data_IF_077098892786
#
_entry.id   IF_077098892786
#
_cell.length_a   1.000
_cell.length_b   1.000
_cell.length_c   1.000
_cell.angle_alpha   90.00
_cell.angle_beta   90.00
_cell.angle_gamma   90.00
#
_symmetry.space_group_name_H-M   'P 1'
#
loop_
_entity.id
_entity.type
_entity.pdbx_description
1 polymer ?
#
# COMPACT_ATOMS: atom_id res chain seq x y z
N UNK A 1 9.19 -10.38 -23.35
CA UNK A 1 9.63 -9.24 -23.14
C UNK A 1 8.62 -8.47 -22.74
N UNK A 2 8.43 -7.71 -21.57
CA UNK A 2 7.16 -7.61 -21.00
C UNK A 2 6.85 -5.79 -21.39
N UNK A 3 5.81 -6.18 -22.06
CA UNK A 3 5.11 -4.33 -22.18
C UNK A 3 4.58 -3.94 -20.97
N UNK A 4 5.32 -3.75 -20.05
CA UNK A 4 4.62 -3.68 -19.29
C UNK A 4 3.27 -3.37 -18.95
N UNK A 5 2.40 -3.18 -18.15
CA UNK A 5 1.06 -3.36 -18.06
C UNK A 5 1.18 -3.87 -16.44
N UNK A 6 -0.34 -4.39 -16.31
CA UNK A 6 -0.79 -4.75 -14.83
C UNK A 6 -0.72 -6.50 -14.86
N UNK A 7 0.02 -7.23 -14.22
CA UNK A 7 -0.11 -8.52 -14.08
C UNK A 7 -0.17 -8.99 -12.26
N UNK A 8 -0.62 -9.82 -12.21
CA UNK A 8 -0.98 -10.83 -10.81
C UNK A 8 0.97 -11.37 -10.32
N UNK A 9 1.36 -11.69 -9.14
CA UNK A 9 1.87 -12.37 -8.99
C UNK A 9 2.46 -13.44 -9.27
N UNK A 10 3.68 -13.99 -9.44
CA UNK A 10 4.15 -15.42 -10.28
C UNK A 10 4.15 -16.22 -8.94
N UNK A 11 4.65 -15.51 -7.93
CA UNK A 11 5.42 -16.61 -6.86
C UNK A 11 5.85 -15.96 -5.59
N UNK A 12 6.12 -16.30 -4.70
CA UNK A 12 6.81 -15.94 -3.47
C UNK A 12 8.01 -14.99 -3.62
N UNK A 13 8.16 -13.65 -3.40
CA UNK A 13 9.27 -13.35 -3.48
C UNK A 13 10.03 -12.59 -2.33
N UNK A 14 10.98 -12.35 -1.90
CA UNK A 14 12.11 -12.41 -0.64
C UNK A 14 12.60 -10.64 -1.28
N UNK A 15 12.30 -9.81 -1.37
CA UNK A 15 13.26 -8.47 -1.26
C UNK A 15 13.77 -8.29 -0.49
N UNK A 16 15.42 -7.04 -0.38
CA UNK A 16 15.52 -6.77 0.57
C UNK A 16 14.95 -5.46 0.30
N UNK A 17 14.87 -4.76 1.35
CA UNK A 17 14.36 -3.83 1.46
C UNK A 17 15.27 -2.83 1.57
N UNK A 18 15.61 -2.20 0.71
CA UNK A 18 16.84 -1.08 0.79
C UNK A 18 16.71 0.29 -0.04
N UNK A 19 15.48 -0.13 -0.71
CA UNK A 19 14.62 1.63 -1.52
C UNK A 19 16.11 1.47 -2.74
N UNK A 20 16.79 0.58 -3.16
CA UNK A 20 16.98 0.04 -4.31
C UNK A 20 16.13 -0.15 -5.65
N UNK A 21 15.14 -1.07 -4.90
CA UNK A 21 14.46 -1.80 -6.71
C UNK A 21 15.21 -3.00 -6.88
N UNK A 22 16.16 -3.56 -6.50
CA UNK A 22 16.44 -4.41 -7.53
C UNK A 22 15.70 -5.56 -8.27
N UNK A 23 15.94 -5.68 -9.29
CA UNK A 23 15.19 -5.82 -10.17
C UNK A 23 14.77 -7.06 -9.78
N UNK A 24 16.03 -8.04 -9.59
CA UNK A 24 15.89 -9.73 -9.64
C UNK A 24 14.55 -9.83 -8.16
N UNK A 25 15.39 -9.06 -7.40
CA UNK A 25 13.98 -8.99 -6.18
C UNK A 25 12.70 -9.44 -6.51
N UNK A 26 12.27 -8.09 -7.41
CA UNK A 26 10.67 -8.02 -7.65
C UNK A 26 10.12 -8.38 -9.16
N UNK A 27 10.93 -9.32 -9.53
CA UNK A 27 10.81 -10.01 -10.86
C UNK A 27 9.14 -10.58 -10.78
N UNK A 28 8.83 -11.41 -9.81
CA UNK A 28 7.92 -12.28 -9.68
C UNK A 28 6.72 -11.28 -8.90
N UNK A 29 6.84 -10.83 -8.77
CA UNK A 29 5.93 -9.69 -7.85
C UNK A 29 4.52 -9.40 -8.92
N UNK A 30 3.65 -9.26 -8.47
CA UNK A 30 2.42 -8.44 -8.97
C UNK A 30 2.71 -6.76 -9.14
N UNK A 31 1.92 -6.43 -10.53
CA UNK A 31 2.10 -5.16 -10.64
C UNK A 31 1.59 -4.09 -11.51
N UNK A 32 1.11 -2.95 -11.10
CA UNK A 32 0.35 -2.01 -11.63
C UNK A 32 1.02 -0.57 -12.38
N UNK A 33 0.69 -0.54 -13.21
CA UNK A 33 1.49 0.49 -14.09
C UNK A 33 0.25 1.60 -13.80
N UNK A 34 0.83 2.59 -12.75
CA UNK A 34 -0.29 3.42 -12.79
C UNK A 34 -0.03 4.81 -13.36
N UNK A 35 1.23 5.50 -13.91
CA UNK A 35 1.49 6.60 -15.04
C UNK A 35 1.57 6.23 -16.30
N UNK A 36 1.16 6.63 -17.17
CA UNK A 36 1.59 6.87 -18.10
C UNK A 36 0.46 6.73 -19.16
N UNK A 37 0.33 5.38 -20.13
CA UNK A 37 -0.32 5.71 -21.24
C UNK A 37 -1.70 5.48 -21.21
N UNK A 38 -2.48 5.84 -20.19
CA UNK A 38 -3.97 5.93 -20.05
C UNK A 38 -4.17 7.33 -19.82
N UNK A 39 -3.59 7.89 -20.22
CA UNK A 39 -3.86 9.29 -20.79
C UNK A 39 -4.72 10.13 -19.73
N UNK A 40 -4.89 9.50 -18.54
CA UNK A 40 -5.56 9.88 -17.44
C UNK A 40 -4.63 11.83 -17.11
N UNK A 41 -5.69 12.74 -17.44
CA UNK A 41 -4.43 13.93 -17.07
C UNK A 41 -4.23 13.98 -15.75
N UNK A 42 -4.49 13.25 -14.92
CA UNK A 42 -4.01 13.47 -13.72
C UNK A 42 -3.25 13.43 -13.24
N UNK A 43 -2.85 13.94 -12.31
CA UNK A 43 -1.78 14.01 -11.36
C UNK A 43 -1.80 12.69 -10.88
N UNK A 44 -1.94 11.56 -10.90
CA UNK A 44 -1.84 10.43 -10.63
C UNK A 44 0.12 9.65 -10.83
N UNK A 45 0.73 10.86 -11.88
CA UNK A 45 1.66 10.58 -12.90
C UNK A 45 2.85 10.91 -11.61
N UNK A 46 2.58 10.97 -10.12
CA UNK A 46 4.04 10.95 -9.60
C UNK A 46 4.40 9.47 -9.00
N UNK A 47 3.14 8.80 -8.80
CA UNK A 47 3.46 7.04 -8.95
C UNK A 47 3.67 6.47 -9.95
N UNK A 48 4.77 6.53 -10.65
CA UNK A 48 4.48 5.24 -11.83
C UNK A 48 4.15 4.21 -12.04
N UNK A 49 4.71 3.53 -11.24
CA UNK A 49 4.51 2.26 -10.60
C UNK A 49 4.36 1.39 -9.66
N UNK A 50 3.67 0.39 -9.29
CA UNK A 50 3.67 -0.20 -8.07
C UNK A 50 3.77 -1.96 -8.49
N UNK A 51 4.24 -2.45 -7.30
CA UNK A 51 4.51 -3.50 -6.88
C UNK A 51 4.51 -4.21 -5.61
N UNK A 52 3.79 -5.41 -5.97
CA UNK A 52 3.65 -6.69 -4.30
C UNK A 52 3.66 -7.28 -4.76
N UNK A 53 3.76 -8.41 -3.48
CA UNK A 53 3.86 -9.60 -3.46
C UNK A 53 3.80 -9.91 -2.15
N UNK A 54 4.49 -11.51 -1.72
CA UNK A 54 4.17 -12.11 -0.57
C UNK A 54 5.06 -13.25 -0.29
N UNK A 55 5.42 -13.39 0.73
CA UNK A 55 6.17 -14.26 1.21
C UNK A 55 5.55 -15.34 3.08
N UNK A 56 6.17 -16.17 3.06
CA UNK A 56 5.62 -16.51 4.23
C UNK A 56 5.16 -15.80 5.62
N UNK A 57 6.19 -14.64 5.73
CA UNK A 57 6.48 -13.77 6.30
C UNK A 57 6.00 -12.45 6.30
N UNK A 58 6.07 -12.18 5.20
CA UNK A 58 5.80 -10.78 4.55
C UNK A 58 4.70 -10.57 3.70
N UNK A 59 4.26 -8.85 3.51
CA UNK A 59 3.64 -8.89 2.97
C UNK A 59 4.82 -7.54 2.24
N UNK A 60 4.59 -7.38 1.00
CA UNK A 60 6.05 -6.49 0.62
C UNK A 60 5.09 -5.37 -0.23
N UNK A 61 5.54 -4.37 -0.52
CA UNK A 61 5.04 -3.34 -1.71
C UNK A 61 6.95 -2.59 -1.65
N UNK A 62 6.54 -1.85 -3.19
CA UNK A 62 6.85 -0.92 -4.19
C UNK A 62 6.27 -0.44 -4.77
N UNK A 63 6.75 1.15 -4.65
CA UNK A 63 6.21 2.39 -5.15
C UNK A 63 7.32 2.88 -5.96
N UNK A 64 7.27 2.79 -7.59
CA UNK A 64 8.29 4.38 -8.23
C UNK A 64 7.60 5.61 -8.49
N UNK A 65 8.58 6.19 -8.46
CA UNK A 65 8.14 7.17 -8.33
C UNK A 65 8.89 8.33 -10.04
N UNK A 66 7.74 8.94 -9.92
CA UNK A 66 8.79 9.85 -11.15
C UNK A 66 9.71 10.49 -10.79
N UNK A 67 11.04 10.33 -11.97
CA UNK A 67 12.06 10.61 -11.70
C UNK A 67 12.39 12.08 -10.98
N UNK A 68 13.04 11.89 -10.13
CA UNK A 68 13.44 13.74 -9.29
C UNK A 68 12.30 13.90 -8.11
N UNK A 69 11.54 13.08 -8.28
CA UNK A 69 10.27 13.40 -6.96
C UNK A 69 11.11 12.90 -6.06
N UNK A 70 10.33 13.76 -4.84
CA UNK A 70 10.96 14.00 -3.18
C UNK A 70 9.60 14.08 -1.95
N UNK A 71 9.79 13.05 -1.03
CA UNK A 71 8.40 13.54 -0.46
C UNK A 71 8.91 14.46 -0.04
N UNK A 72 7.39 15.39 0.40
CA UNK A 72 7.32 16.68 0.66
C UNK A 72 7.79 17.75 0.22
N UNK A 73 7.85 17.19 -1.25
CA UNK A 73 7.69 18.21 -2.17
C UNK A 73 6.95 18.05 -3.40
N UNK A 74 6.77 17.24 -4.40
CA UNK A 74 6.09 16.63 -5.21
C UNK A 74 5.42 15.22 -4.61
N UNK A 75 5.60 14.42 -3.89
CA UNK A 75 5.42 13.36 -3.16
C UNK A 75 4.88 13.83 -2.20
N UNK A 76 3.57 13.64 -1.72
CA UNK A 76 2.89 13.81 -0.47
C UNK A 76 3.64 13.18 0.67
N UNK A 77 3.32 13.84 1.75
CA UNK A 77 4.47 13.20 2.91
C UNK A 77 4.29 12.40 3.78
N UNK A 78 2.87 11.70 3.30
CA UNK A 78 2.44 10.50 4.11
C UNK A 78 1.95 9.13 3.22
N UNK A 79 2.23 8.71 3.61
CA UNK A 79 1.86 7.09 2.49
C UNK A 79 0.85 6.20 3.67
N UNK A 80 -0.43 5.71 3.62
CA UNK A 80 -1.38 5.08 4.24
C UNK A 80 -1.93 3.54 3.02
N UNK A 81 -1.84 2.84 3.88
CA UNK A 81 -2.23 1.37 3.80
C UNK A 81 -3.38 0.92 4.27
N UNK A 82 -4.46 0.32 3.79
CA UNK A 82 -5.81 0.34 4.31
C UNK A 82 -6.15 -1.07 3.80
N UNK A 83 -6.64 -1.93 4.63
CA UNK A 83 -6.69 -3.21 4.00
C UNK A 83 -8.05 -3.59 4.78
N UNK A 84 -8.73 -4.24 3.82
CA UNK A 84 -10.37 -5.14 4.16
C UNK A 84 -10.11 -6.33 3.70
N UNK A 85 -11.00 -7.03 4.32
CA UNK A 85 -11.28 -8.57 3.97
C UNK A 85 -13.07 -8.98 3.62
N UNK A 86 -13.21 -8.77 2.34
CA UNK A 86 -14.73 -8.54 1.93
C UNK A 86 -15.92 -9.44 2.53
N UNK A 87 -15.07 -10.35 2.89
CA UNK A 87 -16.17 -11.81 3.43
C UNK A 87 -16.32 -12.29 5.31
N UNK A 88 -15.44 -11.35 5.70
CA UNK A 88 -15.02 -11.40 7.03
C UNK A 88 -15.83 -10.92 8.45
N UNK A 89 -16.52 -11.21 9.02
CA UNK A 89 -16.95 -10.60 9.87
C UNK A 89 -16.33 -9.80 11.42
N UNK A 90 -14.83 -9.31 10.78
CA UNK A 90 -13.92 -8.47 11.61
C UNK A 90 -14.29 -6.85 12.27
N UNK A 91 -14.03 -6.18 13.27
CA UNK A 91 -14.25 -5.14 13.19
C UNK A 91 -13.40 -4.45 12.19
N UNK A 92 -14.35 -3.01 12.16
CA UNK A 92 -14.55 -2.15 10.94
C UNK A 92 -14.24 -0.52 11.22
N UNK A 93 -13.78 0.12 10.40
CA UNK A 93 -14.05 1.86 10.95
C UNK A 93 -13.58 2.50 9.06
N UNK A 94 -14.27 3.14 9.20
CA UNK A 94 -14.20 4.09 7.70
C UNK A 94 -12.59 4.49 7.97
N UNK A 95 -11.93 4.79 6.91
CA UNK A 95 -10.13 5.11 7.45
C UNK A 95 -10.21 6.37 8.06
N UNK A 96 -8.96 6.57 8.43
CA UNK A 96 -8.59 7.74 9.42
C UNK A 96 -8.10 8.83 8.64
N UNK A 97 -8.70 9.09 7.65
CA UNK A 97 -7.84 10.47 6.77
C UNK A 97 -9.00 11.14 6.28
N UNK A 98 -8.72 12.67 6.58
CA UNK A 98 -9.55 13.57 6.11
C UNK A 98 -9.60 13.87 5.26
N UNK A 99 -11.07 14.27 4.95
CA UNK A 99 -11.35 14.61 3.17
C UNK A 99 -11.26 13.74 2.16
N UNK A 100 -11.54 12.40 2.73
CA UNK A 100 -11.92 11.37 1.99
C UNK A 100 -12.98 11.60 0.63
N UNK A 101 -12.53 11.27 -0.83
CA UNK A 101 -13.79 11.47 -1.64
C UNK A 101 -14.77 10.27 -1.26
N UNK A 102 -16.18 10.30 -1.06
CA UNK A 102 -17.59 9.95 -0.92
C UNK A 102 -17.19 8.64 -2.05
N UNK A 103 -16.69 8.11 -2.82
CA UNK A 103 -16.88 6.68 -3.98
C UNK A 103 -15.64 6.03 -3.05
N UNK A 104 -16.12 4.88 -4.04
CA UNK A 104 -15.12 3.02 -3.93
C UNK A 104 -14.13 3.71 -4.12
N UNK A 105 -12.73 2.74 -3.57
CA UNK A 105 -13.24 1.39 -2.50
C UNK A 105 -12.79 2.99 -1.46
N UNK A 106 -12.73 4.25 -2.09
CA UNK A 106 -12.45 5.21 -0.53
C UNK A 106 -13.41 4.76 0.33
N UNK A 107 -14.36 4.68 0.18
CA UNK A 107 -15.78 4.76 1.12
C UNK A 107 -16.26 3.35 1.97
N UNK A 108 -14.91 2.45 1.70
CA UNK A 108 -15.31 1.19 2.32
C UNK A 108 -15.14 1.44 3.79
N UNK A 109 -15.34 0.38 4.32
CA UNK A 109 -14.91 0.38 5.97
C UNK A 109 -13.71 -1.07 6.08
N UNK A 110 -12.48 -0.13 6.60
CA UNK A 110 -11.53 -0.97 6.74
C UNK A 110 -11.19 -1.74 7.80
N UNK A 111 -10.27 -3.07 8.17
CA UNK A 111 -9.65 -3.84 9.03
C UNK A 111 -8.07 -3.10 9.66
N UNK A 112 -7.29 -2.58 8.67
CA UNK A 112 -6.01 -2.19 9.85
C UNK A 112 -5.69 -1.35 8.57
N UNK A 113 -4.83 -0.75 9.10
CA UNK A 113 -4.46 0.56 8.73
C UNK A 113 -2.68 1.12 8.96
N UNK A 114 -2.24 1.49 8.33
CA UNK A 114 -0.88 1.60 8.05
C UNK A 114 -1.05 2.94 7.90
N UNK A 115 0.19 3.77 8.70
CA UNK A 115 0.64 4.80 8.18
C UNK A 115 2.51 5.08 8.07
N UNK A 116 2.74 5.85 7.34
CA UNK A 116 4.21 6.09 6.98
C UNK A 116 4.29 7.43 6.90
N UNK A 117 5.36 8.28 7.82
CA UNK A 117 5.51 9.77 7.74
C UNK A 117 6.60 9.63 6.62
N UNK A 118 6.67 9.54 5.20
CA UNK A 118 8.27 9.57 4.19
C UNK A 118 8.73 10.39 4.57
N UNK A 119 9.21 11.57 5.17
CA UNK A 119 9.77 12.33 5.44
C UNK A 119 11.06 12.32 6.75
N UNK A 120 10.17 11.03 7.65
CA UNK A 120 10.83 10.81 8.75
C UNK A 120 11.03 9.19 8.49
N UNK A 121 10.26 8.53 8.02
CA UNK A 121 10.02 7.27 8.14
C UNK A 121 9.73 6.49 9.41
N UNK A 122 8.88 7.11 9.97
CA UNK A 122 8.22 6.70 10.82
C UNK A 122 6.78 6.18 10.22
N UNK A 123 6.83 4.79 11.53
CA UNK A 123 5.27 3.51 10.98
C UNK A 123 4.39 3.59 12.03
N UNK A 124 3.77 3.78 11.85
CA UNK A 124 2.41 3.05 12.93
C UNK A 124 1.34 2.52 12.57
N UNK A 125 1.05 1.15 13.16
CA UNK A 125 -0.66 0.69 13.27
C UNK A 125 -1.20 0.89 13.41
N UNK A 126 -2.73 0.63 13.32
CA UNK A 126 -3.68 0.21 13.62
C UNK A 126 -4.55 -0.65 13.60
N UNK A 127 -5.46 -1.40 14.13
CA UNK A 127 -6.37 -1.98 13.80
C UNK A 127 -7.82 -1.27 14.08
N UNK A 128 -8.85 -1.16 13.33
CA UNK A 128 -10.71 -1.48 14.23
C UNK A 128 -10.58 -2.39 14.97
N UNK A 129 -11.01 -1.81 16.11
CA UNK A 129 -11.77 -2.26 17.36
C UNK A 129 -13.13 -2.34 17.16
N UNK A 130 -13.76 -1.61 17.07
CA UNK A 130 -15.60 -1.27 16.94
C UNK A 130 -15.95 -0.17 15.87
N UNK A 131 -16.82 0.40 15.99
CA UNK A 131 -17.28 1.00 14.78
C UNK A 131 -16.46 2.60 14.89
N UNK A 132 -16.14 2.63 14.08
CA UNK A 132 -15.42 3.98 13.90
C UNK A 132 -14.16 4.13 14.49
N UNK A 133 -13.74 3.13 15.31
CA UNK A 133 -12.48 3.27 16.59
C UNK A 133 -11.54 2.60 15.62
N UNK A 134 -10.16 3.05 16.11
CA UNK A 134 -9.01 2.47 15.76
C UNK A 134 -7.96 2.59 16.86
N UNK A 135 -7.41 1.26 17.65
CA UNK A 135 -6.52 0.94 18.45
C UNK A 135 -5.13 0.79 17.99
N UNK A 136 -3.86 1.48 18.52
CA UNK A 136 -2.69 1.33 17.84
C UNK A 136 -1.87 0.28 18.53
N UNK A 137 -1.16 -0.33 17.56
CA UNK A 137 -0.46 -1.48 17.87
C UNK A 137 0.74 -1.35 17.54
N UNK A 138 2.00 -2.44 17.96
CA UNK A 138 3.30 -2.10 17.50
C UNK A 138 3.26 -2.92 16.11
N UNK A 139 4.33 -2.34 15.68
CA UNK A 139 4.78 -2.67 14.23
C UNK A 139 6.03 -3.22 13.71
N UNK A 140 6.27 -4.36 13.47
CA UNK A 140 7.83 -3.93 12.58
C UNK A 140 8.03 -4.04 11.32
N UNK A 141 6.88 -3.39 11.18
CA UNK A 141 6.72 -3.01 9.52
C UNK A 141 8.02 -1.95 8.96
N UNK A 142 9.21 -2.36 8.07
CA UNK A 142 10.24 -1.49 7.53
C UNK A 142 9.92 -1.05 6.50
N UNK A 143 10.41 0.37 6.12
CA UNK A 143 10.37 1.27 5.28
C UNK A 143 11.90 1.67 4.82
N UNK A 144 12.02 1.42 3.74
CA UNK A 144 13.40 2.42 2.87
C UNK A 144 12.72 3.05 1.44
N UNK A 145 13.89 4.40 1.65
CA UNK A 145 13.48 4.74 0.27
C UNK A 145 14.51 5.78 -0.15
N UNK A 146 14.77 5.53 -1.41
CA UNK A 146 16.04 5.77 -2.22
C UNK A 146 15.80 6.23 -3.65
N UNK A 147 15.95 5.74 -4.83
CA UNK A 147 15.54 5.47 -6.22
C UNK A 147 13.99 4.87 -5.89
N UNK A 148 13.42 3.68 -4.72
CA UNK A 148 12.02 3.92 -4.98
C UNK A 148 11.48 3.91 -3.52
N UNK A 149 10.62 3.71 -3.03
CA UNK A 149 9.80 3.18 -1.73
C UNK A 149 9.60 1.63 -1.77
N UNK A 150 10.50 0.87 -0.72
CA UNK A 150 10.25 -0.44 -0.32
C UNK A 150 9.77 -0.77 0.95
N UNK A 151 8.87 -1.64 0.91
CA UNK A 151 8.17 -1.68 2.73
C UNK A 151 7.93 -3.17 2.93
N UNK A 152 8.30 -3.54 3.88
CA UNK A 152 7.61 -5.50 4.30
C UNK A 152 6.55 -5.11 5.25
N UNK A 153 5.62 -6.12 5.42
CA UNK A 153 4.43 -5.41 6.51
C UNK A 153 4.74 -7.34 6.98
N UNK A 154 4.84 -7.67 8.33
CA UNK A 154 5.54 -8.66 8.54
C UNK A 154 3.44 -9.33 8.68
N UNK A 155 3.09 -10.42 8.48
CA UNK A 155 1.88 -11.53 8.33
C UNK A 155 1.60 -11.39 9.89
N UNK A 156 2.48 -11.01 10.85
CA UNK A 156 2.05 -10.91 12.37
C UNK A 156 1.57 -9.93 13.36
N UNK A 157 1.99 -9.25 12.25
CA UNK A 157 1.83 -7.58 12.39
C UNK A 157 -0.39 -6.88 12.08
N UNK A 158 -0.44 -8.12 11.50
CA UNK A 158 -1.94 -8.54 11.34
C UNK A 158 -2.62 -9.30 12.14
N UNK A 159 -3.13 -8.56 13.32
CA UNK A 159 -3.72 -9.80 13.93
C UNK A 159 -5.13 -10.06 13.45
N UNK A 160 -5.75 -11.48 13.90
CA UNK A 160 -6.52 -12.15 13.70
C UNK A 160 -7.03 -12.23 12.09
N UNK A 161 -5.52 -13.05 11.37
CA UNK A 161 -5.54 -12.96 9.82
C UNK A 161 -5.62 -14.25 9.91
N UNK A 162 -6.06 -15.11 9.09
CA UNK A 162 -5.87 -16.47 8.68
C UNK A 162 -5.25 -17.08 7.00
N UNK A 163 -4.32 -17.86 7.42
CA UNK A 163 -4.13 -18.51 6.39
C UNK A 163 -5.22 -18.65 5.09
N UNK A 164 -5.33 -18.45 4.00
CA UNK A 164 -5.89 -17.97 2.43
C UNK A 164 -7.24 -17.34 2.73
N UNK A 165 -7.09 -16.42 3.55
CA UNK A 165 -8.32 -15.36 3.60
C UNK A 165 -7.55 -14.12 2.14
N UNK A 166 -8.91 -14.05 1.99
CA UNK A 166 -8.48 -12.98 0.79
C UNK A 166 -8.63 -11.46 1.47
N UNK A 167 -7.53 -10.68 0.96
CA UNK A 167 -7.53 -9.82 1.68
C UNK A 167 -7.81 -8.40 0.13
N UNK A 168 -8.38 -7.27 0.22
CA UNK A 168 -7.84 -6.07 -0.46
C UNK A 168 -7.14 -5.07 0.22
N UNK A 169 -6.13 -4.37 -0.83
CA UNK A 169 -5.37 -3.21 -0.48
C UNK A 169 -5.68 -1.80 -1.03
N UNK A 170 -6.43 -0.95 -0.25
CA UNK A 170 -6.19 0.36 -1.36
C UNK A 170 -5.20 1.38 -0.41
N UNK A 171 -3.92 2.14 -1.07
CA UNK A 171 -3.49 3.06 -0.74
C UNK A 171 -3.59 4.69 -0.82
N UNK A 172 -3.45 5.08 -0.07
CA UNK A 172 -3.75 6.68 -0.17
C UNK A 172 -2.47 7.45 0.07
N UNK A 173 -2.46 8.31 -1.04
CA UNK A 173 -0.86 9.54 -0.66
C UNK A 173 -1.91 10.56 0.20
N UNK A 174 -1.49 11.33 1.62
CA UNK A 174 -1.90 12.20 2.16
C UNK A 174 -0.74 13.49 2.71
N UNK A 175 -1.69 14.41 3.36
CA UNK A 175 -0.64 15.88 3.32
C UNK A 175 -1.61 15.90 4.82
N UNK A 176 -0.46 16.01 5.73
CA UNK A 176 -1.23 16.17 7.32
C UNK A 176 -2.15 15.44 7.77
N UNK A 177 -2.80 14.47 7.61
CA UNK A 177 -3.73 13.93 7.43
C UNK A 177 -5.17 14.04 6.37
N UNK A 178 -4.91 15.00 5.10
CA UNK A 178 -5.92 15.10 4.59
C UNK A 178 -5.05 14.62 3.17
N UNK A 179 -6.19 13.77 2.57
CA UNK A 179 -6.41 13.12 1.04
C UNK A 179 -6.07 13.91 0.10
N UNK A 180 -5.15 13.26 -0.53
CA UNK A 180 -4.65 13.78 -1.71
C UNK A 180 -4.62 13.32 -3.03
N UNK A 181 -4.46 11.65 -3.05
CA UNK A 181 -4.71 11.22 -3.88
C UNK A 181 -4.47 9.49 -3.48
N UNK A 182 -5.10 8.26 -4.41
CA UNK A 182 -5.04 7.00 -3.99
C UNK A 182 -4.89 5.97 -5.49
N UNK A 183 -4.16 4.96 -5.21
CA UNK A 183 -3.64 4.04 -5.63
C UNK A 183 -4.72 2.25 -5.82
N UNK A 184 -4.40 1.61 -6.52
CA UNK A 184 -4.43 2.22 -8.19
C UNK A 184 -5.90 2.68 -8.31
N UNK A 185 -5.76 3.73 -8.65
CA UNK A 185 -7.07 4.27 -9.03
C UNK A 185 -8.45 2.78 -10.02
N UNK A 186 -9.74 3.02 -9.03
CA UNK A 186 -10.69 2.31 -9.39
C UNK A 186 -10.58 0.61 -9.25
N UNK A 187 -9.50 0.69 -8.69
CA UNK A 187 -9.22 -1.22 -8.36
C UNK A 187 -8.53 -1.11 -7.06
N UNK A 188 -8.28 -2.14 -6.76
CA UNK A 188 -8.12 -3.15 -5.33
C UNK A 188 -6.62 -3.49 -5.55
N UNK A 189 -5.87 -3.88 -4.41
CA UNK A 189 -4.54 -4.44 -5.11
C UNK A 189 -5.43 -6.16 -4.65
N UNK A 190 -5.42 -7.35 -4.56
CA UNK A 190 -5.90 -8.41 -4.10
C UNK A 190 -4.51 -8.85 -3.43
N UNK A 191 -4.82 -9.54 -2.54
CA UNK A 191 -3.85 -10.04 -1.79
C UNK A 191 -4.54 -11.95 -1.11
N UNK A 192 -3.45 -12.37 -0.99
CA UNK A 192 -4.23 -13.90 -0.49
C UNK A 192 -2.99 -14.10 0.88
N UNK A 193 -3.65 -14.00 1.87
CA UNK A 193 -2.28 -14.79 3.12
C UNK A 193 -1.80 -16.11 3.00
N UNK A 194 -0.90 -16.20 2.90
CA UNK A 194 -0.22 -17.42 2.65
C UNK A 194 -0.39 -18.63 3.89
#
# INVERSE_FOLDING_TARGET
HDKGGDHLPQSFIHPTIDGHGDEQDWDKAGRFDIGGARGTMHQSTIVQRLWYGIDHLNFYLRLDFKAGARPGDDIPPELHLLWFYPERPLPNSPAPIAELPDEAPLNYRFHHHLGINLLTQSIWFQQAIDRSQWAAYPTRARVAIDSCLELAIPWADLHQVEPDWGMRLVIVLADEGRFVSYLPENRLIPVTVP
#
